data_IF_060774366693
#
_entry.id   IF_060774366693
#
_cell.length_a   1.000
_cell.length_b   1.000
_cell.length_c   1.000
_cell.angle_alpha   90.00
_cell.angle_beta   90.00
_cell.angle_gamma   90.00
#
_symmetry.space_group_name_H-M   'P 1'
#
loop_
_entity.id
_entity.type
_entity.pdbx_description
1 polymer ?
#
# COMPACT_ATOMS: atom_id res chain seq x y z
N UNK A 1 -1.55 -31.43 2.65
CA UNK A 1 -0.99 -30.72 1.46
C UNK A 1 -1.46 -29.50 0.78
N UNK A 2 -1.31 -28.05 0.94
CA UNK A 2 -1.68 -27.60 0.95
C UNK A 2 -1.70 -26.87 -0.52
N UNK A 3 -2.74 -26.76 -1.17
CA UNK A 3 -2.80 -26.41 -2.46
C UNK A 3 -2.57 -24.72 -2.57
N UNK A 4 -1.70 -23.84 -2.82
CA UNK A 4 -1.16 -22.38 -2.86
C UNK A 4 -2.19 -22.06 -4.00
N UNK A 5 -3.60 -21.79 -3.10
CA UNK A 5 -4.56 -20.63 -3.93
C UNK A 5 -4.50 -19.43 -3.84
N UNK A 6 -3.02 -19.13 -4.49
CA UNK A 6 -2.78 -17.65 -5.48
C UNK A 6 -3.61 -17.03 -6.24
N UNK A 7 -4.79 -16.37 -5.95
CA UNK A 7 -5.81 -15.76 -6.62
C UNK A 7 -5.22 -14.37 -6.96
N UNK A 8 -5.20 -14.66 -8.86
CA UNK A 8 -4.62 -13.23 -9.02
C UNK A 8 -5.92 -12.15 -10.32
N UNK A 9 -5.99 -11.32 -9.64
CA UNK A 9 -6.99 -10.29 -10.62
C UNK A 9 -6.34 -9.45 -11.12
N UNK A 10 -6.46 -8.93 -12.46
CA UNK A 10 -6.04 -7.26 -12.86
C UNK A 10 -6.52 -6.46 -12.56
N UNK A 11 -6.57 -5.42 -11.55
CA UNK A 11 -6.83 -3.97 -11.70
C UNK A 11 -7.38 -3.58 -13.16
N UNK A 12 -7.54 -2.00 -13.15
CA UNK A 12 -7.30 -0.98 -14.00
C UNK A 12 -6.15 -0.78 -14.62
N UNK A 13 -4.40 -1.50 -13.38
CA UNK A 13 -3.28 -0.96 -13.90
C UNK A 13 -2.51 -1.68 -13.31
N UNK A 14 -3.00 -2.38 -12.54
CA UNK A 14 -2.02 -3.48 -11.26
C UNK A 14 -2.32 -4.95 -11.09
N UNK A 15 -1.68 -5.93 -11.34
CA UNK A 15 -2.46 -7.71 -10.81
C UNK A 15 -1.67 -7.56 -9.23
N UNK A 16 -3.05 -7.94 -8.58
CA UNK A 16 -2.92 -7.96 -7.52
C UNK A 16 -3.14 -9.88 -7.00
N UNK A 17 -2.28 -9.82 -6.15
CA UNK A 17 -2.37 -11.30 -5.58
C UNK A 17 -2.97 -11.58 -4.06
N UNK A 18 -3.91 -12.45 -4.12
CA UNK A 18 -4.22 -12.94 -2.95
C UNK A 18 -3.96 -14.32 -2.75
N UNK A 19 -3.59 -15.07 -1.00
CA UNK A 19 -3.36 -15.99 -0.62
C UNK A 19 -4.08 -15.78 0.52
N UNK A 20 -5.13 -16.94 1.28
CA UNK A 20 -5.89 -17.28 2.11
C UNK A 20 -4.75 -17.06 3.22
N UNK A 21 -5.33 -16.03 4.33
CA UNK A 21 -4.35 -15.84 5.81
C UNK A 21 -2.54 -15.42 5.32
N UNK A 22 -2.78 -14.65 4.25
CA UNK A 22 -1.35 -14.20 3.33
C UNK A 22 -0.87 -12.77 4.74
N UNK A 23 0.10 -12.96 4.59
CA UNK A 23 0.76 -10.86 5.14
C UNK A 23 1.34 -10.17 4.07
N UNK A 24 0.18 -8.79 4.33
CA UNK A 24 0.54 -7.99 3.17
C UNK A 24 1.14 -6.65 3.29
N UNK A 25 2.03 -5.92 2.54
CA UNK A 25 2.32 -4.64 2.81
C UNK A 25 1.17 -4.06 1.83
N UNK A 26 0.88 -2.90 2.25
CA UNK A 26 -0.36 -1.99 1.45
C UNK A 26 0.40 -0.48 1.23
N UNK A 27 0.13 0.02 0.26
CA UNK A 27 0.17 1.48 0.31
C UNK A 27 -0.54 2.06 -0.54
N UNK A 28 -1.69 2.89 0.16
CA UNK A 28 -2.49 3.84 -1.03
C UNK A 28 -2.30 5.29 0.08
N UNK A 29 -2.88 6.00 -1.10
CA UNK A 29 -2.40 7.74 -1.10
C UNK A 29 -3.43 8.02 -1.55
N UNK A 30 -3.59 9.72 -1.14
CA UNK A 30 -4.72 10.79 -1.45
C UNK A 30 -4.58 10.80 -3.17
N UNK A 31 -5.77 11.44 -3.87
CA UNK A 31 -6.00 11.65 -5.11
C UNK A 31 -4.48 12.42 -5.65
N UNK A 32 -4.49 13.54 -5.35
CA UNK A 32 -3.70 14.35 -5.88
C UNK A 32 -2.03 13.93 -5.57
N UNK A 33 -2.00 13.02 -4.84
CA UNK A 33 -0.43 12.76 -4.06
C UNK A 33 0.56 12.25 -5.56
N UNK A 34 0.23 11.98 -6.69
CA UNK A 34 0.68 11.40 -7.89
C UNK A 34 0.35 12.67 -8.52
N UNK A 35 0.74 13.56 -9.22
CA UNK A 35 0.41 14.43 -10.38
C UNK A 35 -0.17 13.11 -11.35
N UNK A 36 -1.20 13.81 -12.13
CA UNK A 36 -1.64 12.67 -13.64
C UNK A 36 -0.14 13.21 -14.52
N UNK A 37 0.32 13.41 -14.55
CA UNK A 37 2.11 13.99 -15.69
C UNK A 37 2.76 13.47 -14.83
N UNK A 38 3.23 13.17 -13.69
CA UNK A 38 4.07 12.27 -13.09
C UNK A 38 3.55 10.57 -13.00
N UNK A 39 2.57 10.46 -12.47
CA UNK A 39 1.90 8.93 -13.02
C UNK A 39 1.59 8.65 -14.62
N UNK A 40 1.56 9.01 -15.15
CA UNK A 40 1.96 9.02 -16.70
C UNK A 40 3.31 8.71 -17.03
N UNK A 41 4.52 9.26 -16.60
CA UNK A 41 5.70 8.95 -17.22
C UNK A 41 6.12 7.49 -16.03
N UNK A 42 5.81 7.72 -15.07
CA UNK A 42 5.97 6.31 -14.13
C UNK A 42 5.23 4.79 -14.70
N UNK A 43 4.27 5.56 -15.73
CA UNK A 43 3.79 4.03 -16.56
C UNK A 43 4.36 3.56 -17.77
N UNK A 44 4.95 5.03 -18.66
CA UNK A 44 5.69 4.98 -19.44
C UNK A 44 7.27 4.86 -19.44
N UNK A 45 7.87 4.93 -18.24
CA UNK A 45 9.41 4.28 -17.62
C UNK A 45 9.35 2.85 -17.38
N UNK A 46 8.14 2.35 -16.68
CA UNK A 46 7.77 0.87 -16.57
C UNK A 46 7.44 0.13 -17.96
N UNK A 47 7.26 0.78 -18.97
CA UNK A 47 7.00 -0.08 -20.16
C UNK A 47 7.78 -0.35 -20.72
N UNK A 48 8.70 1.09 -20.99
CA UNK A 48 9.70 1.31 -21.47
C UNK A 48 11.08 0.18 -20.87
N UNK A 49 11.12 0.42 -19.67
CA UNK A 49 12.40 -0.58 -18.50
C UNK A 49 11.64 -2.25 -18.95
N UNK A 50 10.04 -2.74 -18.93
CA UNK A 50 9.80 -3.99 -19.48
C UNK A 50 10.39 -4.24 -21.02
N UNK A 51 10.63 -3.47 -22.03
CA UNK A 51 11.06 -3.64 -23.95
C UNK A 51 12.34 -3.63 -23.53
N UNK A 52 13.18 -3.25 -22.89
CA UNK A 52 14.11 -3.09 -22.63
C UNK A 52 15.22 -3.89 -22.37
N UNK A 53 13.86 -5.02 -20.77
CA UNK A 53 14.52 -6.29 -20.19
C UNK A 53 14.45 -7.35 -21.50
N UNK A 54 12.95 -7.42 -22.21
CA UNK A 54 12.94 -8.08 -23.33
C UNK A 54 13.41 -8.20 -24.44
N UNK A 55 13.92 -7.00 -24.52
CA UNK A 55 15.40 -6.83 -25.87
C UNK A 55 16.80 -7.56 -25.01
N UNK A 56 16.81 -7.38 -23.67
CA UNK A 56 17.91 -8.11 -23.69
C UNK A 56 17.91 -9.44 -23.12
N UNK A 57 17.29 -10.24 -23.08
CA UNK A 57 16.42 -11.44 -22.80
C UNK A 57 16.65 -12.03 -23.92
N UNK A 58 16.56 -11.34 -25.04
CA UNK A 58 15.67 -12.39 -26.01
C UNK A 58 14.59 -13.00 -26.39
N UNK A 59 13.71 -12.74 -25.02
CA UNK A 59 12.79 -13.84 -24.64
C UNK A 59 11.49 -12.83 -23.72
N UNK A 60 10.34 -13.45 -23.68
CA UNK A 60 9.28 -12.24 -22.56
C UNK A 60 10.14 -12.54 -21.13
N UNK A 61 10.09 -11.45 -20.56
CA UNK A 61 10.01 -11.89 -18.61
C UNK A 61 9.94 -12.56 -18.12
N UNK A 62 10.48 -13.67 -17.32
CA UNK A 62 9.77 -14.85 -16.28
C UNK A 62 9.15 -13.86 -15.13
N UNK A 63 8.49 -14.32 -14.02
CA UNK A 63 7.27 -14.21 -12.89
C UNK A 63 8.46 -13.31 -12.40
N UNK A 64 9.47 -13.26 -12.08
CA UNK A 64 10.52 -13.34 -11.26
C UNK A 64 11.05 -11.83 -11.90
N UNK A 65 11.29 -11.93 -13.17
CA UNK A 65 11.77 -10.36 -13.69
C UNK A 65 10.93 -9.55 -14.08
N UNK A 66 10.35 -10.29 -14.33
CA UNK A 66 8.45 -8.66 -14.12
C UNK A 66 8.37 -8.14 -12.78
N UNK A 67 8.86 -9.29 -12.28
CA UNK A 67 8.30 -8.84 -10.61
C UNK A 67 9.19 -8.08 -9.83
N UNK A 68 10.70 -8.06 -10.35
CA UNK A 68 11.70 -6.97 -9.85
C UNK A 68 11.82 -5.74 -11.02
N UNK A 69 10.75 -5.42 -11.94
CA UNK A 69 10.56 -4.57 -12.64
C UNK A 69 9.10 -3.76 -12.57
N UNK A 70 8.50 -4.54 -11.80
CA UNK A 70 7.57 -3.90 -10.63
C UNK A 70 7.91 -3.26 -9.50
N UNK A 71 8.81 -3.93 -8.63
CA UNK A 71 9.21 -2.92 -7.49
C UNK A 71 10.14 -2.35 -7.85
N UNK A 72 10.74 -1.68 -9.07
CA UNK A 72 12.03 -0.65 -9.14
C UNK A 72 11.03 0.68 -9.75
N UNK A 73 9.33 0.41 -10.27
CA UNK A 73 8.55 1.34 -10.77
C UNK A 73 7.88 1.35 -9.38
N UNK A 74 7.39 0.79 -8.08
CA UNK A 74 6.92 0.93 -6.95
C UNK A 74 8.13 1.84 -6.30
N UNK A 75 9.41 1.71 -6.29
CA UNK A 75 10.26 2.40 -5.67
C UNK A 75 10.28 3.98 -6.08
N UNK A 76 10.09 3.98 -7.70
CA UNK A 76 10.50 5.32 -7.97
C UNK A 76 9.17 6.26 -7.67
N UNK A 77 7.85 5.56 -7.65
CA UNK A 77 6.55 6.19 -6.84
C UNK A 77 6.64 6.62 -5.24
N UNK A 78 7.34 5.71 -5.04
CA UNK A 78 7.28 6.00 -3.32
C UNK A 78 8.63 6.96 -2.99
N UNK A 79 9.10 7.17 -3.84
CA UNK A 79 10.21 8.53 -3.79
C UNK A 79 9.77 9.97 -4.12
N UNK A 80 8.37 9.53 -4.91
CA UNK A 80 7.88 10.97 -5.45
C UNK A 80 6.98 11.33 -4.05
N UNK A 81 6.06 9.92 -3.48
CA UNK A 81 5.29 10.01 -2.13
C UNK A 81 6.01 10.92 -0.88
N UNK A 82 7.55 10.71 -1.06
CA UNK A 82 8.06 11.19 0.17
C UNK A 82 7.92 12.32 0.21
N UNK A 83 8.17 13.40 -1.01
CA UNK A 83 8.17 14.68 -1.65
C UNK A 83 7.32 15.57 -1.28
N UNK A 84 5.83 14.87 -0.77
CA UNK A 84 4.77 15.94 -0.31
C UNK A 84 4.14 16.21 -1.10
N UNK A 85 4.27 16.02 -2.74
CA UNK A 85 3.25 16.77 -3.82
C UNK A 85 1.57 16.66 -3.20
N UNK A 86 1.14 17.48 -4.21
CA UNK A 86 -0.45 17.40 -3.15
C UNK A 86 -0.93 18.13 -2.13
N UNK A 87 -2.24 18.52 -1.86
CA UNK A 87 -2.76 19.52 -0.77
C UNK A 87 -2.03 18.58 0.60
N UNK A 88 -1.82 17.04 0.29
CA UNK A 88 -1.32 16.41 1.77
C UNK A 88 -2.23 16.53 2.93
N UNK A 89 -3.64 15.80 2.54
CA UNK A 89 -5.03 16.41 3.40
C UNK A 89 -4.27 15.68 5.06
N UNK A 90 -3.88 14.80 5.00
CA UNK A 90 -3.20 13.95 6.41
C UNK A 90 -2.67 14.89 7.00
N UNK A 91 -1.83 16.18 6.68
CA UNK A 91 -1.62 17.01 7.45
C UNK A 91 -2.86 17.39 8.37
N UNK A 92 -4.20 17.63 8.03
CA UNK A 92 -4.81 17.89 9.03
C UNK A 92 -5.12 16.91 10.40
N UNK A 93 -5.19 17.43 11.42
CA UNK A 93 -5.20 16.15 12.46
C UNK A 93 -6.93 15.27 13.06
N UNK A 94 -7.27 16.01 11.82
CA UNK A 94 -8.99 15.45 12.19
C UNK A 94 -9.05 14.87 10.60
N UNK A 95 -8.24 14.72 10.06
CA UNK A 95 -8.04 13.29 9.29
C UNK A 95 -7.33 12.65 8.86
N UNK A 96 -6.36 12.42 9.22
CA UNK A 96 -5.56 11.76 10.20
C UNK A 96 -6.08 10.53 10.64
N UNK A 97 -6.71 11.17 11.86
CA UNK A 97 -7.49 10.83 12.92
C UNK A 97 -8.22 9.87 12.14
N UNK A 98 -9.32 10.46 11.32
CA UNK A 98 -10.25 9.39 10.40
C UNK A 98 -9.71 8.12 9.68
N UNK A 99 -8.61 8.57 9.35
CA UNK A 99 -7.98 7.54 8.19
C UNK A 99 -7.42 6.57 9.25
N UNK A 100 -6.52 7.03 10.35
CA UNK A 100 -5.80 6.21 11.49
C UNK A 100 -6.79 5.16 12.34
N UNK A 101 -7.96 5.69 12.16
CA UNK A 101 -9.59 4.87 12.83
C UNK A 101 -9.98 3.72 12.24
N UNK A 102 -9.76 4.31 10.98
CA UNK A 102 -10.50 3.42 9.55
C UNK A 102 -9.39 1.84 9.55
N UNK A 103 -8.67 2.52 9.80
CA UNK A 103 -7.21 1.50 9.45
C UNK A 103 -7.50 0.83 10.76
N UNK A 104 -7.46 1.02 11.73
CA UNK A 104 -7.65 0.13 12.91
C UNK A 104 -8.49 -0.41 13.61
N UNK A 105 -10.03 -0.33 12.66
CA UNK A 105 -10.84 -0.63 13.07
C UNK A 105 -11.25 -1.94 13.09
N UNK A 106 -11.44 -3.08 12.08
CA UNK A 106 -11.32 -4.30 11.79
C UNK A 106 -10.00 -4.31 12.55
N UNK A 107 -9.17 -4.43 12.88
CA UNK A 107 -7.38 -5.51 13.48
C UNK A 107 -8.27 -6.13 14.62
N UNK A 108 -8.22 -7.35 14.44
CA UNK A 108 -8.52 -8.81 14.84
C UNK A 108 -9.80 -9.51 14.66
N UNK A 109 -10.40 -9.01 13.69
CA UNK A 109 -11.95 -9.43 13.24
C UNK A 109 -11.30 -9.74 11.51
N UNK A 110 -11.06 -8.73 10.90
CA UNK A 110 -10.81 -9.00 9.47
C UNK A 110 -9.02 -8.89 8.89
N UNK A 111 -8.44 -8.88 9.78
CA UNK A 111 -6.85 -8.79 9.82
C UNK A 111 -6.49 -8.34 10.94
N UNK A 112 -5.22 -8.99 11.39
CA UNK A 112 -4.02 -9.03 12.34
C UNK A 112 -3.28 -7.69 11.55
N UNK A 113 -3.09 -6.34 12.42
CA UNK A 113 -2.64 -5.30 12.15
C UNK A 113 -1.29 -5.33 12.75
N UNK A 114 -0.21 -5.49 12.15
CA UNK A 114 0.92 -5.47 12.31
C UNK A 114 1.78 -4.14 12.90
N UNK A 115 1.90 -3.29 11.32
CA UNK A 115 2.56 -2.24 11.35
C UNK A 115 1.72 -1.02 10.73
N UNK A 116 1.66 0.01 10.97
CA UNK A 116 0.99 1.25 9.67
C UNK A 116 1.50 2.56 10.56
N UNK A 117 1.38 3.35 9.48
CA UNK A 117 1.89 4.90 9.21
C UNK A 117 0.95 5.27 8.62
N UNK A 118 0.39 6.54 8.78
CA UNK A 118 -0.05 7.77 7.89
C UNK A 118 1.19 8.71 7.04
N UNK A 119 1.60 9.24 6.01
CA UNK A 119 2.22 10.07 5.94
C UNK A 119 1.04 11.23 5.29
N UNK A 120 1.49 12.33 5.23
CA UNK A 120 0.71 13.81 4.74
C UNK A 120 -0.27 13.29 3.35
N UNK A 121 0.65 12.84 2.59
CA UNK A 121 -0.37 12.11 1.20
C UNK A 121 -0.50 10.68 1.00
N UNK A 122 0.18 9.90 2.07
CA UNK A 122 -0.28 8.43 1.48
C UNK A 122 -0.18 7.87 2.97
N UNK A 123 -0.23 6.30 2.98
CA UNK A 123 -0.46 5.46 4.02
C UNK A 123 0.25 4.00 3.52
N UNK A 124 1.15 3.65 4.52
CA UNK A 124 1.74 2.12 4.64
C UNK A 124 1.52 1.60 5.82
N UNK A 125 0.87 0.35 5.94
CA UNK A 125 0.08 -0.95 6.12
C UNK A 125 0.89 -2.45 6.07
N UNK A 126 1.61 -2.96 7.16
CA UNK A 126 1.54 -4.44 7.11
C UNK A 126 0.67 -4.90 8.12
N UNK A 127 -0.40 -5.99 7.20
CA UNK A 127 -1.46 -6.92 8.26
C UNK A 127 -1.16 -8.13 7.14
N UNK A 128 -2.00 -9.10 8.42
CA UNK A 128 -2.04 -10.61 7.87
C UNK A 128 -3.83 -10.54 7.76
N UNK A 129 -4.35 -10.94 6.46
CA UNK A 129 -5.35 -11.46 6.15
C UNK A 129 -5.87 -12.31 7.34
N UNK A 130 -7.31 -11.83 7.50
CA UNK A 130 -8.31 -13.46 8.22
C UNK A 130 -9.41 -13.46 7.25
N UNK A 131 -9.40 -14.94 7.46
CA UNK A 131 -10.51 -15.71 7.18
C UNK A 131 -10.84 -15.53 4.95
N UNK A 132 -11.87 -15.11 4.77
CA UNK A 132 -12.20 -15.16 3.19
C UNK A 132 -11.74 -13.73 2.37
N UNK A 133 -11.09 -12.99 3.76
CA UNK A 133 -10.83 -11.46 2.85
C UNK A 133 -10.32 -11.09 2.03
N UNK A 134 -10.09 -10.10 1.39
CA UNK A 134 -9.20 -9.86 0.36
C UNK A 134 -8.13 -8.54 0.48
N UNK A 135 -7.06 -8.28 0.26
CA UNK A 135 -6.89 -6.77 0.49
C UNK A 135 -7.29 -6.01 -0.14
N UNK A 136 -7.06 -5.58 -1.36
CA UNK A 136 -8.10 -4.80 -1.91
C UNK A 136 -9.75 -4.45 -1.41
N UNK A 137 -10.06 -5.33 -0.81
CA UNK A 137 -11.46 -4.88 -0.33
C UNK A 137 -11.25 -4.61 1.11
N UNK A 138 -10.15 -4.86 1.51
CA UNK A 138 -10.14 -4.27 2.95
C UNK A 138 -9.92 -2.49 2.63
N UNK A 139 -8.62 -2.48 2.10
CA UNK A 139 -8.21 -1.15 1.80
C UNK A 139 -9.45 -0.81 0.98
N UNK A 140 -10.14 -0.99 0.24
CA UNK A 140 -11.41 -0.48 -0.35
C UNK A 140 -12.14 0.24 0.84
N UNK A 141 -12.23 -0.69 1.49
CA UNK A 141 -13.51 -0.24 2.84
C UNK A 141 -12.89 0.99 4.04
N UNK A 142 -11.74 0.62 4.04
CA UNK A 142 -11.11 2.11 4.61
C UNK A 142 -10.99 3.02 3.95
N UNK A 143 -11.20 3.47 2.52
CA UNK A 143 -11.00 4.28 1.65
C UNK A 143 -12.62 4.44 1.43
N UNK A 144 -13.22 4.33 1.22
CA UNK A 144 -14.38 4.52 1.22
C UNK A 144 -14.81 5.12 2.70
N UNK A 145 -14.73 4.27 3.62
CA UNK A 145 -15.51 5.25 4.84
C UNK A 145 -14.85 6.22 5.16
N UNK A 146 -13.51 6.29 4.91
CA UNK A 146 -12.50 7.76 5.43
C UNK A 146 -12.68 8.69 4.91
N UNK A 147 -12.80 8.63 3.24
CA UNK A 147 -13.22 9.53 2.09
C UNK A 147 -14.76 10.47 2.82
N UNK A 148 -15.45 9.44 2.63
CA UNK A 148 -16.66 9.80 3.16
C UNK A 148 -16.68 10.63 4.98
N UNK A 149 -16.41 10.17 5.48
CA UNK A 149 -16.01 11.06 6.92
C UNK A 149 -15.07 11.95 6.78
N UNK A 150 -13.88 11.95 6.16
CA UNK A 150 -13.08 13.22 5.97
C UNK A 150 -13.60 14.30 5.44
N UNK A 151 -14.60 13.95 4.05
CA UNK A 151 -15.28 15.18 3.38
C UNK A 151 -15.67 16.02 4.62
N UNK A 152 -16.88 15.00 5.03
CA UNK A 152 -17.78 15.79 6.17
C UNK A 152 -17.60 16.62 7.45
N UNK A 153 -15.66 15.95 7.67
CA UNK A 153 -15.41 16.66 8.76
C UNK A 153 -14.68 18.48 8.42
N UNK A 154 -13.65 18.14 7.17
CA UNK A 154 -13.50 19.06 6.83
C UNK A 154 -14.07 20.29 5.75
N UNK A 155 -15.61 19.93 5.45
CA UNK A 155 -17.07 20.54 4.69
C UNK A 155 -16.38 20.62 3.21
N UNK A 156 -15.32 19.45 2.69
CA UNK A 156 -14.98 19.28 1.31
C UNK A 156 -15.65 18.15 0.52
N UNK A 157 -16.01 18.30 -0.72
CA UNK A 157 -16.10 17.40 -1.52
C UNK A 157 -15.23 17.19 -2.27
N UNK A 158 -15.37 15.81 -3.40
CA UNK A 158 -14.64 15.38 -4.00
C UNK A 158 -13.96 14.19 -3.68
N UNK A 159 -12.77 14.04 -4.31
CA UNK A 159 -12.04 12.32 -4.22
C UNK A 159 -11.57 13.01 -2.82
N UNK A 160 -10.94 11.80 -2.21
CA UNK A 160 -9.98 12.19 -1.12
C UNK A 160 -8.70 11.24 -1.19
N UNK A 161 -8.92 9.62 -1.84
CA UNK A 161 -7.99 8.75 -2.23
C UNK A 161 -7.68 8.60 -3.48
N UNK A 162 -6.65 8.43 -4.01
CA UNK A 162 -6.74 7.87 -5.45
C UNK A 162 -7.27 6.14 -5.56
N UNK A 163 -7.94 5.93 -6.64
CA UNK A 163 -8.71 4.90 -7.32
C UNK A 163 -7.93 3.47 -6.68
N UNK A 164 -6.48 3.12 -6.86
CA UNK A 164 -5.97 2.38 -7.06
C UNK A 164 -4.86 2.27 -5.66
N UNK A 165 -4.91 1.39 -4.89
CA UNK A 165 -3.57 1.15 -3.89
C UNK A 165 -2.93 -0.05 -4.35
N UNK A 166 -1.42 -0.13 -3.62
CA UNK A 166 -0.54 -0.40 -4.03
C UNK A 166 -0.76 -2.48 -2.78
N UNK A 167 -0.31 -3.48 -3.43
CA UNK A 167 -0.49 -4.68 -2.41
C UNK A 167 0.74 -5.75 -2.62
N UNK A 168 1.66 -5.80 -1.74
CA UNK A 168 2.69 -7.04 -1.83
C UNK A 168 2.49 -8.11 -1.04
N UNK A 169 2.43 -9.17 -1.39
CA UNK A 169 2.53 -10.49 -0.33
C UNK A 169 4.14 -10.31 -0.07
N UNK A 170 3.71 -10.27 1.52
CA UNK A 170 5.45 -10.48 2.27
C UNK A 170 5.18 -12.45 2.39
N UNK A 171 6.86 -12.57 1.99
CA UNK A 171 6.90 -14.10 1.66
C UNK A 171 7.65 -14.78 2.75
N UNK A 172 8.07 -13.98 4.02
CA UNK A 172 8.71 -14.65 5.26
C UNK A 172 9.22 -13.78 6.03
N UNK A 173 9.69 -13.92 7.14
CA UNK A 173 10.12 -13.42 8.76
C UNK A 173 11.12 -12.22 8.11
N UNK A 174 11.74 -12.46 7.58
CA UNK A 174 12.94 -11.23 7.60
C UNK A 174 12.52 -10.21 6.48
N UNK A 175 11.61 -10.20 5.64
CA UNK A 175 10.83 -9.55 4.96
C UNK A 175 10.16 -8.59 5.94
N UNK A 176 9.28 -9.60 6.39
CA UNK A 176 8.31 -9.05 7.56
C UNK A 176 8.61 -8.02 8.24
N UNK A 177 9.88 -8.27 8.91
CA UNK A 177 10.46 -7.44 9.96
C UNK A 177 11.33 -6.28 9.52
N UNK A 178 11.83 -6.15 8.16
CA UNK A 178 12.02 -4.92 7.56
C UNK A 178 11.06 -4.00 7.25
N UNK A 179 9.85 -4.74 6.54
CA UNK A 179 8.41 -3.96 6.13
C UNK A 179 7.97 -3.34 7.23
N UNK A 180 8.13 -3.12 8.65
CA UNK A 180 7.36 -3.40 9.96
C UNK A 180 7.98 -2.02 10.05
N UNK A 181 9.46 -2.65 10.24
CA UNK A 181 10.62 -1.26 10.65
C UNK A 181 10.61 -0.13 9.55
N UNK A 182 10.59 -0.26 8.24
CA UNK A 182 10.34 0.47 7.47
C UNK A 182 8.90 1.45 7.62
N UNK A 183 7.79 0.98 7.78
CA UNK A 183 6.62 1.46 8.16
C UNK A 183 6.81 2.61 9.69
N UNK A 184 7.59 1.91 10.63
CA UNK A 184 7.59 2.53 11.72
C UNK A 184 8.59 3.74 11.87
N UNK A 185 9.52 3.87 11.09
CA UNK A 185 10.75 4.52 10.53
C UNK A 185 10.42 5.87 9.57
N UNK A 186 9.39 5.44 8.75
CA UNK A 186 9.17 6.23 7.71
C UNK A 186 8.58 7.89 8.45
N UNK A 187 7.23 7.66 9.24
CA UNK A 187 7.02 9.16 9.92
C UNK A 187 8.21 9.85 10.92
N UNK A 188 9.31 9.46 10.93
CA UNK A 188 10.72 10.04 11.47
C UNK A 188 11.25 10.82 10.57
N UNK A 189 10.95 10.90 9.49
CA UNK A 189 11.78 12.03 8.89
C UNK A 189 11.05 12.84 8.63
N UNK A 190 9.44 13.18 9.09
CA UNK A 190 8.25 14.28 9.54
C UNK A 190 8.64 15.39 10.66
N UNK A 191 9.85 14.80 11.38
CA UNK A 191 10.04 15.69 13.20
C UNK A 191 8.48 14.49 14.40
N UNK A 192 7.94 15.45 14.57
CA UNK A 192 6.64 15.23 15.17
C UNK A 192 5.60 14.57 14.53
N UNK A 193 5.29 13.36 14.51
CA UNK A 193 4.46 12.47 13.33
C UNK A 193 3.32 11.23 14.52
N UNK A 194 2.44 11.57 15.17
CA UNK A 194 1.82 10.78 16.13
C UNK A 194 0.89 9.46 15.25
N UNK A 195 0.91 9.70 13.89
CA UNK A 195 0.00 8.81 13.18
C UNK A 195 0.69 7.43 12.96
N UNK A 196 1.19 6.89 13.95
CA UNK A 196 1.92 5.15 13.73
C UNK A 196 1.75 4.58 14.50
N UNK A 197 1.86 3.21 14.28
CA UNK A 197 1.48 1.94 15.35
C UNK A 197 2.20 0.67 14.99
N UNK A 198 2.15 -0.28 15.81
CA UNK A 198 2.27 -1.66 15.52
C UNK A 198 1.67 -2.51 16.90
N UNK A 199 1.38 -3.82 16.53
CA UNK A 199 0.79 -4.36 17.54
C UNK A 199 2.11 -5.61 18.28
N UNK A 200 3.10 -5.38 17.45
CA UNK A 200 4.55 -6.04 17.69
C UNK A 200 4.17 -7.78 17.54
N UNK A 201 2.76 -8.02 17.45
CA UNK A 201 2.18 -10.15 17.03
C UNK A 201 2.66 -10.24 15.68
N UNK A 202 3.41 -11.41 15.67
CA UNK A 202 4.50 -11.77 14.40
C UNK A 202 3.14 -12.66 14.00
N UNK A 203 3.32 -13.34 12.92
CA UNK A 203 2.15 -13.68 11.85
C UNK A 203 2.42 -14.85 12.15
N UNK A 204 1.67 -16.25 12.09
CA UNK A 204 1.29 -17.01 12.63
C UNK A 204 2.68 -18.40 11.78
N UNK A 205 3.85 -18.84 12.23
CA UNK A 205 4.37 -19.90 12.05
C UNK A 205 5.76 -18.85 11.89
N UNK A 206 6.12 -17.53 11.49
CA UNK A 206 7.27 -16.50 11.93
C UNK A 206 7.66 -15.92 13.17
N UNK A 207 7.65 -16.83 14.22
CA UNK A 207 8.63 -17.10 15.39
C UNK A 207 10.20 -16.76 15.27
#
# INVERSE_FOLDING_TARGET
>A
MAVDDISRRRGRSLPHWSRPCGTYFLTFRTHDAIPYEVATKLREDYEFDLRLLQRELGRSPNREEARAARTERYRRAEKYLEQGHGECLLRDPRAARIADEAIRFFDGDRYDLHAWCLMPNHAHVVLTVLGAYKPTGIMGAWKSYSAKEINKALSRRGDVWQDEGFDHLVRGPHSFRRLCRYVWDNPQKLGYWPWVGGSGKLPEGWE
#
